data_IF_723317629107
#
_entry.id   IF_723317629107
#
_cell.length_a   1.000
_cell.length_b   1.000
_cell.length_c   1.000
_cell.angle_alpha   90.00
_cell.angle_beta   90.00
_cell.angle_gamma   90.00
#
_symmetry.space_group_name_H-M   'P 1'
#
loop_
_entity.id
_entity.type
_entity.pdbx_description
1 polymer ?
#
# COMPACT_ATOMS: atom_id res chain seq x y z
N UNK A 1 -12.69 1.49 -40.69
CA UNK A 1 -13.67 2.23 -39.95
C UNK A 1 -14.42 1.90 -38.34
N UNK A 2 -15.16 0.64 -38.89
CA UNK A 2 -16.55 0.53 -38.09
C UNK A 2 -15.53 -0.11 -36.65
N UNK A 3 -14.86 -1.05 -36.42
CA UNK A 3 -13.97 -1.82 -35.93
C UNK A 3 -13.30 -0.30 -35.18
N UNK A 4 -12.57 0.61 -35.42
CA UNK A 4 -12.28 1.46 -34.92
C UNK A 4 -13.48 2.77 -33.78
N UNK A 5 -13.90 2.90 -34.13
CA UNK A 5 -15.75 3.47 -33.78
C UNK A 5 -15.93 2.60 -32.85
N UNK A 6 -16.55 1.20 -32.79
CA UNK A 6 -16.93 -0.31 -31.91
C UNK A 6 -15.74 0.09 -30.74
N UNK A 7 -14.56 -0.04 -31.04
CA UNK A 7 -13.42 0.26 -29.89
C UNK A 7 -13.51 1.46 -29.00
N UNK A 8 -13.38 2.74 -29.59
CA UNK A 8 -13.40 3.79 -28.76
C UNK A 8 -14.94 4.06 -28.02
N UNK A 9 -16.12 3.59 -28.62
CA UNK A 9 -17.42 3.05 -27.89
C UNK A 9 -17.46 2.39 -26.42
N UNK A 10 -16.08 1.22 -26.84
CA UNK A 10 -16.47 0.30 -25.78
C UNK A 10 -15.68 1.25 -24.37
N UNK A 11 -14.28 1.51 -24.91
CA UNK A 11 -13.66 2.51 -23.91
C UNK A 11 -14.42 4.21 -22.97
N UNK A 12 -14.82 4.76 -24.06
CA UNK A 12 -16.16 5.50 -23.14
C UNK A 12 -16.34 5.25 -22.42
N UNK A 13 -17.77 4.12 -22.46
CA UNK A 13 -18.49 3.45 -22.02
C UNK A 13 -17.73 2.87 -20.30
N UNK A 14 -16.67 1.89 -20.35
CA UNK A 14 -16.33 1.84 -19.18
C UNK A 14 -15.56 3.14 -18.72
N UNK A 15 -15.10 3.85 -19.29
CA UNK A 15 -14.53 5.35 -18.90
C UNK A 15 -15.66 5.69 -18.04
N UNK A 16 -16.98 6.34 -18.59
CA UNK A 16 -18.02 6.97 -18.05
C UNK A 16 -19.01 5.87 -16.95
N UNK A 17 -18.35 4.85 -16.79
CA UNK A 17 -18.66 4.00 -15.81
C UNK A 17 -17.81 3.92 -14.58
N UNK A 18 -16.67 4.12 -15.14
CA UNK A 18 -15.44 4.51 -13.24
C UNK A 18 -16.02 5.71 -13.01
N UNK A 19 -16.41 6.90 -13.66
CA UNK A 19 -17.11 7.83 -13.36
C UNK A 19 -18.09 7.78 -12.50
N UNK A 20 -19.04 7.28 -12.67
CA UNK A 20 -20.49 6.87 -12.11
C UNK A 20 -20.51 6.38 -11.05
N UNK A 21 -19.41 5.52 -10.65
CA UNK A 21 -19.00 4.55 -9.62
C UNK A 21 -18.10 5.34 -8.64
N UNK A 22 -16.70 6.14 -9.30
CA UNK A 22 -16.13 6.50 -8.11
C UNK A 22 -15.82 7.94 -8.70
N UNK A 23 -16.95 9.06 -8.31
CA UNK A 23 -16.47 10.13 -8.93
C UNK A 23 -15.88 10.87 -7.98
N UNK A 24 -15.61 10.93 -6.80
CA UNK A 24 -14.73 11.76 -5.91
C UNK A 24 -13.09 11.02 -5.73
N UNK A 25 -12.67 9.89 -5.94
CA UNK A 25 -11.40 9.22 -6.62
C UNK A 25 -11.18 9.93 -7.83
N UNK A 26 -11.51 10.21 -9.12
CA UNK A 26 -11.32 11.04 -9.96
C UNK A 26 -11.36 12.11 -9.99
N UNK A 27 -12.23 12.44 -9.55
CA UNK A 27 -12.01 14.31 -9.23
C UNK A 27 -10.87 14.49 -8.40
N UNK A 28 -10.49 13.61 -7.14
CA UNK A 28 -9.44 13.80 -6.28
C UNK A 28 -7.93 13.53 -7.28
N UNK A 29 -7.99 12.39 -8.04
CA UNK A 29 -6.86 12.59 -9.10
C UNK A 29 -6.51 13.71 -10.09
N UNK A 30 -7.73 13.91 -10.58
CA UNK A 30 -7.57 14.91 -11.44
C UNK A 30 -6.73 16.63 -11.20
N UNK A 31 -7.17 16.60 -9.70
CA UNK A 31 -6.97 18.46 -9.13
C UNK A 31 -5.47 17.38 -7.99
N UNK A 32 -4.84 16.25 -8.32
CA UNK A 32 -3.85 16.31 -7.66
C UNK A 32 -2.38 16.33 -9.34
N UNK A 33 -3.30 15.80 -9.76
CA UNK A 33 -2.26 16.03 -11.26
C UNK A 33 -2.35 17.25 -12.25
N UNK A 34 -3.35 18.46 -11.76
CA UNK A 34 -3.27 19.73 -12.31
C UNK A 34 -2.21 20.49 -11.20
N UNK A 35 -3.04 20.50 -10.02
CA UNK A 35 -2.02 20.87 -8.67
C UNK A 35 -0.24 20.50 -9.10
N UNK A 36 -0.33 19.51 -9.40
CA UNK A 36 1.36 19.09 -9.16
C UNK A 36 2.26 19.65 -10.41
N UNK A 37 1.02 19.83 -11.67
CA UNK A 37 1.64 19.99 -12.75
C UNK A 37 2.01 22.12 -13.01
N UNK A 38 0.81 21.89 -12.11
CA UNK A 38 0.87 23.92 -11.94
C UNK A 38 2.22 24.45 -10.97
N UNK A 39 2.52 23.10 -10.10
CA UNK A 39 3.96 23.01 -9.30
C UNK A 39 5.32 23.28 -10.07
N UNK A 40 5.19 22.24 -11.17
CA UNK A 40 5.98 21.72 -11.69
C UNK A 40 6.77 22.89 -13.01
N UNK A 41 5.72 23.64 -13.49
CA UNK A 41 5.40 24.77 -14.03
C UNK A 41 6.08 26.31 -13.64
N UNK A 42 5.68 25.95 -12.24
CA UNK A 42 6.11 27.65 -11.28
C UNK A 42 6.47 27.63 -10.25
N UNK A 43 7.07 26.80 -9.80
CA UNK A 43 7.17 26.20 -8.33
C UNK A 43 8.22 27.01 -8.23
N UNK A 44 9.38 27.98 -9.33
CA UNK A 44 10.23 28.48 -8.73
C UNK A 44 9.97 30.10 -8.70
N UNK A 45 8.85 30.30 -8.75
CA UNK A 45 8.26 31.82 -8.98
C UNK A 45 7.57 32.30 -8.24
N UNK A 46 6.66 30.95 -7.18
CA UNK A 46 5.33 31.79 -6.50
C UNK A 46 5.86 31.73 -4.93
N UNK A 47 5.35 32.69 -4.57
CA UNK A 47 5.25 33.00 -3.03
C UNK A 47 5.77 31.42 -2.32
N UNK A 48 6.33 31.53 -1.43
CA UNK A 48 6.57 30.07 -0.60
C UNK A 48 4.77 29.43 0.39
N UNK A 49 4.36 30.42 0.67
CA UNK A 49 2.89 30.28 1.13
C UNK A 49 1.70 29.49 0.58
N UNK A 50 1.83 29.66 -1.35
CA UNK A 50 0.75 29.09 -2.01
C UNK A 50 1.80 27.87 -2.37
N UNK A 51 2.94 27.67 -2.57
CA UNK A 51 3.63 25.87 -2.60
C UNK A 51 3.31 25.49 -1.30
N UNK A 52 3.13 26.01 -0.09
CA UNK A 52 2.95 25.13 1.16
C UNK A 52 1.66 24.60 0.65
N UNK A 53 0.65 25.43 0.52
CA UNK A 53 -0.46 24.93 0.58
C UNK A 53 -0.93 24.25 -1.03
N UNK A 54 -0.71 24.77 -1.74
CA UNK A 54 -0.76 23.01 -3.02
C UNK A 54 0.06 22.00 -2.45
N UNK A 55 0.93 21.85 -1.82
CA UNK A 55 1.74 20.80 -1.61
C UNK A 55 1.06 19.84 -0.35
N UNK A 56 0.38 20.81 0.48
CA UNK A 56 -0.63 20.25 1.22
C UNK A 56 -1.93 19.54 1.14
N UNK A 57 -2.53 20.11 -0.06
CA UNK A 57 -3.82 19.56 -0.98
C UNK A 57 -3.18 18.62 -1.54
N UNK A 58 -2.03 18.62 -2.46
CA UNK A 58 -2.19 17.12 -2.66
C UNK A 58 -1.70 16.31 -1.99
N UNK A 59 -0.96 16.32 -1.17
CA UNK A 59 -0.81 14.96 -0.09
C UNK A 59 -2.24 14.48 0.58
N UNK A 60 -3.14 15.86 0.71
CA UNK A 60 -4.39 15.15 1.25
C UNK A 60 -5.35 14.77 -0.23
N UNK A 61 -5.35 15.63 -0.91
CA UNK A 61 -6.54 14.86 -2.21
C UNK A 61 -5.34 13.21 -2.49
N UNK A 62 -4.47 13.14 -2.48
CA UNK A 62 -3.77 11.84 -2.90
C UNK A 62 -4.58 10.40 -2.00
N UNK A 63 -4.44 11.04 -0.86
CA UNK A 63 -5.31 10.19 0.18
C UNK A 63 -6.90 10.34 -0.38
N UNK A 64 -7.36 11.41 -0.75
CA UNK A 64 -8.59 11.15 -1.92
C UNK A 64 -8.68 9.95 -2.39
N UNK A 65 -7.89 9.79 -3.38
CA UNK A 65 -7.68 8.77 -4.17
C UNK A 65 -7.89 7.34 -3.89
N UNK A 66 -7.70 7.32 -2.87
CA UNK A 66 -7.83 5.83 -2.20
C UNK A 66 -8.81 5.23 -1.00
N UNK A 67 -8.86 6.68 -0.33
CA UNK A 67 -9.91 6.92 0.56
C UNK A 67 -11.37 6.40 0.45
N UNK A 68 -12.05 7.14 -0.97
CA UNK A 68 -13.34 7.22 -1.41
C UNK A 68 -13.74 6.67 -2.07
N UNK A 69 -12.69 5.37 -2.90
CA UNK A 69 -13.73 4.30 -3.29
C UNK A 69 -13.22 2.84 -2.06
N UNK A 70 -12.44 2.85 -1.07
CA UNK A 70 -12.49 2.22 0.02
C UNK A 70 -13.54 2.30 1.31
N UNK A 71 -14.11 3.51 0.97
CA UNK A 71 -15.58 4.04 1.95
C UNK A 71 -16.55 3.30 1.03
N UNK A 72 -16.42 3.35 -0.11
CA UNK A 72 -17.26 2.99 -1.18
C UNK A 72 -17.68 1.49 -0.99
N UNK A 73 -16.51 0.58 -0.88
CA UNK A 73 -16.58 -0.69 -0.70
C UNK A 73 -17.12 -1.19 0.28
N UNK A 74 -16.48 -0.49 1.19
CA UNK A 74 -17.28 -0.52 3.05
C UNK A 74 -18.63 -0.44 2.53
N UNK A 75 -19.16 0.63 2.08
CA UNK A 75 -20.87 0.89 2.53
C UNK A 75 -20.93 1.94 1.34
N UNK A 76 -21.86 2.11 0.35
CA UNK A 76 -22.81 2.53 -0.25
C UNK A 76 -23.29 3.63 -0.04
N UNK A 77 -23.81 4.08 1.86
CA UNK A 77 -24.37 4.75 1.83
C UNK A 77 -23.56 6.14 2.26
N UNK A 78 -24.42 7.48 1.99
CA UNK A 78 -24.06 8.66 2.07
C UNK A 78 -22.45 9.29 3.34
N UNK A 79 -23.53 9.00 4.41
CA UNK A 79 -22.37 9.08 5.42
C UNK A 79 -21.08 8.33 5.34
N UNK A 80 -20.66 7.67 4.50
CA UNK A 80 -19.43 7.23 4.06
C UNK A 80 -18.84 8.18 3.51
N UNK A 81 -19.02 9.01 2.22
CA UNK A 81 -18.92 9.94 1.70
C UNK A 81 -18.10 10.96 2.66
N UNK A 82 -19.04 11.58 3.38
CA UNK A 82 -19.24 12.73 4.54
C UNK A 82 -17.88 12.38 5.48
N UNK A 83 -18.05 11.40 6.02
CA UNK A 83 -17.01 10.47 6.58
C UNK A 83 -15.88 11.05 6.06
N UNK A 84 -15.49 10.34 5.04
CA UNK A 84 -14.01 10.60 3.98
C UNK A 84 -14.22 11.84 3.88
N UNK A 85 -14.50 12.63 3.90
CA UNK A 85 -14.36 14.25 3.51
C UNK A 85 -13.84 14.93 4.87
N UNK A 86 -14.47 14.78 5.93
CA UNK A 86 -14.04 14.90 7.23
C UNK A 86 -12.83 14.46 7.72
N UNK A 87 -12.50 13.43 7.16
CA UNK A 87 -11.26 12.89 7.46
C UNK A 87 -10.36 13.27 7.03
N UNK A 88 -10.54 13.88 5.36
CA UNK A 88 -9.57 14.88 4.66
C UNK A 88 -8.94 15.99 5.30
N UNK A 89 -9.76 16.81 5.75
CA UNK A 89 -10.03 17.89 6.60
C UNK A 89 -9.40 17.87 7.79
N UNK A 90 -9.49 16.53 8.49
CA UNK A 90 -8.87 16.69 9.85
C UNK A 90 -7.12 16.36 9.75
N UNK A 91 -6.78 15.59 8.16
CA UNK A 91 -5.79 15.16 8.11
C UNK A 91 -5.09 16.47 7.32
N UNK A 92 -5.69 17.49 6.62
CA UNK A 92 -5.21 18.93 6.46
C UNK A 92 -4.81 19.77 7.33
N UNK A 93 -5.80 19.81 8.62
CA UNK A 93 -5.07 20.30 9.62
C UNK A 93 -3.66 19.52 10.56
N UNK A 94 -3.80 18.68 10.58
CA UNK A 94 -2.76 18.30 11.15
C UNK A 94 -1.57 18.23 10.56
N UNK A 95 -1.61 18.53 8.96
CA UNK A 95 -0.31 18.76 8.58
C UNK A 95 0.42 19.53 8.63
N UNK A 96 1.78 19.81 8.99
CA UNK A 96 3.13 20.70 9.25
C UNK A 96 2.85 21.00 8.20
N UNK A 97 3.12 22.56 8.51
CA UNK A 97 3.78 23.67 7.01
C UNK A 97 4.65 23.20 6.31
N UNK A 98 6.06 22.55 7.17
CA UNK A 98 7.11 21.72 6.25
C UNK A 98 6.33 20.27 5.86
N UNK A 99 6.02 20.57 4.38
CA UNK A 99 5.52 19.16 4.10
C UNK A 99 6.46 17.91 3.47
N UNK A 100 7.67 18.21 2.99
CA UNK A 100 9.03 17.90 2.91
C UNK A 100 9.66 17.01 3.87
N UNK A 101 9.32 17.42 4.98
CA UNK A 101 9.89 17.06 5.79
C UNK A 101 10.08 15.13 5.65
N UNK A 102 11.00 14.45 5.75
CA UNK A 102 11.02 13.20 5.88
C UNK A 102 9.95 11.82 6.15
N UNK A 103 10.44 12.49 7.45
CA UNK A 103 8.90 11.40 8.24
C UNK A 103 7.36 12.02 8.13
N UNK A 104 7.03 12.70 7.68
CA UNK A 104 5.70 13.39 6.86
C UNK A 104 5.13 12.80 5.48
N UNK A 105 6.29 12.41 4.92
CA UNK A 105 6.68 11.73 3.60
C UNK A 105 6.54 10.36 3.83
N UNK A 106 6.98 9.94 4.89
CA UNK A 106 7.10 8.42 5.31
C UNK A 106 5.29 8.12 5.88
N UNK A 107 4.82 8.76 6.76
CA UNK A 107 3.81 8.83 7.38
C UNK A 107 2.87 7.98 6.42
N UNK A 108 2.83 9.40 5.43
CA UNK A 108 1.39 9.48 4.16
C UNK A 108 1.54 8.48 3.26
N UNK A 109 2.73 7.97 2.96
CA UNK A 109 2.51 6.35 1.96
C UNK A 109 2.28 5.56 3.26
N UNK A 110 2.65 5.64 4.37
CA UNK A 110 2.05 4.69 5.28
C UNK A 110 0.84 4.76 5.24
N UNK A 111 -0.17 5.45 5.32
CA UNK A 111 -1.33 5.93 5.26
C UNK A 111 -1.95 5.28 3.88
N UNK A 112 -1.32 5.92 2.92
CA UNK A 112 -1.93 4.93 1.25
C UNK A 112 -1.65 3.59 1.70
N UNK A 113 -0.83 3.05 2.51
CA UNK A 113 -0.61 1.72 2.32
C UNK A 113 -1.97 1.34 3.09
N UNK A 114 -2.16 2.00 4.11
CA UNK A 114 -3.02 1.06 4.91
C UNK A 114 -4.56 1.33 4.08
N UNK A 115 -4.54 2.18 3.01
CA UNK A 115 -5.68 2.69 2.65
C UNK A 115 -5.66 1.27 1.43
N UNK A 116 -4.60 1.11 0.93
CA UNK A 116 -4.56 -0.35 0.04
C UNK A 116 -5.02 -1.66 0.60
N UNK A 117 -4.73 -1.77 2.10
CA UNK A 117 -4.79 -2.82 2.61
C UNK A 117 -6.42 -3.32 2.70
N UNK A 118 -7.06 -1.73 3.18
CA UNK A 118 -8.39 -1.64 3.22
C UNK A 118 -9.35 -2.12 1.94
N UNK A 119 -8.47 -2.32 0.64
CA UNK A 119 -9.62 -2.57 -0.95
C UNK A 119 -9.34 -3.81 -0.37
N UNK A 120 -8.80 -4.99 0.54
CA UNK A 120 -8.16 -6.04 0.49
C UNK A 120 -9.60 -6.70 1.40
N UNK A 121 -9.79 -5.79 2.56
CA UNK A 121 -10.92 -6.35 3.66
C UNK A 121 -12.53 -5.71 3.34
N UNK A 122 -12.21 -4.39 3.02
CA UNK A 122 -13.44 -3.79 3.20
C UNK A 122 -15.31 -4.69 2.78
N UNK A 123 -14.89 -5.36 1.35
CA UNK A 123 -15.99 -5.32 0.72
C UNK A 123 -16.51 -6.93 1.34
N UNK A 124 -15.83 -7.04 2.40
CA UNK A 124 -15.75 -8.55 3.04
C UNK A 124 -16.23 -8.35 4.47
N UNK A 125 -16.06 -7.01 5.44
CA UNK A 125 -17.04 -6.85 6.52
C UNK A 125 -17.94 -7.31 7.58
N UNK A 126 -18.88 -7.53 6.54
CA UNK A 126 -20.85 -7.47 6.67
C UNK A 126 -20.68 -8.87 6.32
N UNK A 127 -20.17 -9.81 5.52
CA UNK A 127 -20.25 -10.83 4.84
C UNK A 127 -18.74 -12.30 5.50
N UNK A 128 -19.55 -13.18 5.65
CA UNK A 128 -18.76 -14.25 6.03
C UNK A 128 -18.48 -15.09 4.65
N UNK A 129 -17.40 -14.74 4.67
CA UNK A 129 -16.84 -15.83 3.33
C UNK A 129 -15.54 -16.82 3.31
N UNK A 130 -15.49 -18.11 1.82
CA UNK A 130 -14.32 -18.52 2.15
C UNK A 130 -12.77 -17.69 2.14
N UNK A 131 -11.65 -18.41 2.56
CA UNK A 131 -10.85 -17.85 2.68
C UNK A 131 -10.34 -18.12 0.60
N UNK A 132 -10.58 -18.84 -0.12
CA UNK A 132 -10.49 -18.89 -1.20
C UNK A 132 -10.99 -17.82 -1.76
N UNK A 133 -12.63 -17.21 -1.59
CA UNK A 133 -12.59 -15.69 -2.50
C UNK A 133 -11.74 -14.64 -1.85
N UNK A 134 -11.68 -14.47 -0.98
CA UNK A 134 -11.13 -13.62 -0.63
C UNK A 134 -9.71 -13.72 -0.86
N UNK A 135 -8.72 -14.44 -1.36
CA UNK A 135 -7.35 -14.79 -2.25
C UNK A 135 -7.66 -14.71 -3.14
N UNK A 136 -9.15 -14.75 -4.30
CA UNK A 136 -9.44 -14.56 -5.40
C UNK A 136 -9.51 -13.24 -5.64
N UNK A 137 -10.29 -12.59 -4.34
CA UNK A 137 -10.26 -10.65 -4.58
C UNK A 137 -8.90 -10.10 -4.76
N UNK A 138 -8.17 -10.81 -3.78
CA UNK A 138 -6.89 -10.26 -3.82
C UNK A 138 -6.03 -10.42 -4.45
N UNK A 139 -5.81 -11.50 -5.31
CA UNK A 139 -5.21 -11.64 -6.33
C UNK A 139 -5.23 -10.75 -7.37
N UNK A 140 -6.63 -10.98 -7.79
CA UNK A 140 -7.35 -9.83 -9.10
C UNK A 140 -7.41 -8.42 -8.66
N UNK A 141 -7.43 -7.83 -7.77
CA UNK A 141 -7.00 -6.46 -7.11
C UNK A 141 -5.60 -6.29 -7.58
N UNK A 142 -4.32 -7.14 -7.00
CA UNK A 142 -2.97 -6.61 -6.96
C UNK A 142 -2.66 -6.75 -7.91
N UNK A 143 -3.32 -7.80 -9.44
CA UNK A 143 -2.99 -8.13 -10.44
C UNK A 143 -3.58 -6.72 -11.13
N UNK A 144 -4.36 -6.38 -11.01
CA UNK A 144 -5.08 -5.17 -11.85
C UNK A 144 -4.17 -4.01 -11.31
N UNK A 145 -3.34 -3.52 -10.08
CA UNK A 145 -2.98 -2.40 -9.58
C UNK A 145 -1.02 -3.21 -10.69
N UNK A 146 -0.96 -4.11 -10.60
CA UNK A 146 0.27 -4.03 -11.34
C UNK A 146 0.00 -4.22 -13.14
N UNK A 147 -0.90 -4.79 -13.53
CA UNK A 147 -1.61 -4.60 -15.01
C UNK A 147 -1.52 -2.73 -15.16
N UNK A 148 -1.91 -2.18 -13.96
CA UNK A 148 -2.16 -0.80 -14.60
C UNK A 148 -1.26 -0.46 -14.19
N UNK A 149 -0.11 0.47 -13.51
CA UNK A 149 1.36 0.54 -13.68
C UNK A 149 2.38 0.41 -14.19
N UNK A 150 1.89 -1.40 -15.01
CA UNK A 150 2.92 -1.54 -16.24
C UNK A 150 3.03 -1.10 -17.11
N UNK A 151 1.10 -0.70 -17.53
CA UNK A 151 0.75 -0.37 -19.25
C UNK A 151 1.22 1.27 -19.05
N UNK A 152 1.05 1.75 -17.69
CA UNK A 152 1.81 3.61 -17.19
C UNK A 152 2.91 3.39 -17.70
N UNK A 153 3.87 2.77 -17.11
CA UNK A 153 5.30 2.63 -17.56
C UNK A 153 5.32 2.30 -19.33
N UNK A 154 5.19 1.72 -19.63
CA UNK A 154 5.43 0.86 -21.18
C UNK A 154 4.26 2.45 -21.78
N UNK A 155 3.56 2.81 -21.49
CA UNK A 155 3.00 4.41 -22.00
C UNK A 155 3.95 4.94 -21.90
N UNK A 156 4.66 5.47 -20.65
CA UNK A 156 5.52 6.77 -20.67
C UNK A 156 6.83 6.40 -21.00
N UNK A 157 7.84 5.22 -21.68
CA UNK A 157 8.60 5.16 -22.34
C UNK A 157 8.12 4.99 -23.84
N UNK A 158 7.16 4.84 -23.78
CA UNK A 158 6.75 5.14 -25.59
C UNK A 158 6.54 6.59 -26.13
N UNK A 159 6.04 7.38 -24.94
CA UNK A 159 6.61 8.62 -25.01
C UNK A 159 7.42 8.96 -25.00
N UNK A 160 8.04 8.60 -24.71
CA UNK A 160 9.77 9.32 -24.30
C UNK A 160 10.86 8.88 -25.19
N UNK A 161 10.36 7.79 -26.13
CA UNK A 161 11.20 7.67 -27.08
C UNK A 161 10.83 8.32 -27.89
N UNK A 162 9.32 8.58 -28.75
CA UNK A 162 9.12 9.37 -29.40
C UNK A 162 9.40 11.06 -29.24
N UNK A 163 9.29 11.59 -28.05
CA UNK A 163 9.87 12.94 -27.94
C UNK A 163 11.53 12.79 -28.26
N UNK A 164 12.07 11.61 -27.77
CA UNK A 164 13.62 11.83 -28.23
C UNK A 164 13.80 11.55 -29.89
N UNK A 165 12.92 10.99 -30.65
CA UNK A 165 13.09 10.67 -31.87
C UNK A 165 12.67 12.22 -32.77
N UNK A 166 11.38 12.61 -31.87
CA UNK A 166 11.23 14.43 -32.04
C UNK A 166 12.57 15.05 -32.43
N UNK A 167 13.34 15.06 -31.39
CA UNK A 167 13.62 15.86 -30.87
C UNK A 167 15.74 15.66 -31.82
N UNK A 168 15.94 14.25 -32.39
CA UNK A 168 16.91 13.92 -33.56
C UNK A 168 16.48 14.36 -34.68
N UNK A 169 15.19 13.70 -34.89
CA UNK A 169 14.45 13.99 -36.70
C UNK A 169 14.61 15.36 -36.98
N UNK A 170 13.77 15.82 -36.05
CA UNK A 170 13.10 17.42 -36.50
C UNK A 170 13.67 18.76 -35.39
N UNK A 171 14.94 18.39 -34.89
CA UNK A 171 15.49 19.20 -33.85
C UNK A 171 14.69 20.55 -33.10
N UNK A 172 13.57 19.41 -32.34
CA UNK A 172 12.85 19.94 -31.32
C UNK A 172 12.77 19.95 -29.99
N UNK A 173 13.20 21.20 -29.40
CA UNK A 173 14.09 20.91 -28.04
C UNK A 173 12.94 20.78 -27.43
N UNK A 174 12.50 19.76 -26.56
CA UNK A 174 11.12 19.96 -25.53
C UNK A 174 11.86 20.09 -24.07
N UNK A 175 11.61 20.94 -22.97
CA UNK A 175 12.62 21.16 -22.00
C UNK A 175 11.90 19.96 -20.58
N UNK A 176 12.61 19.64 -20.02
CA UNK A 176 12.23 18.56 -19.29
C UNK A 176 11.24 18.67 -17.85
N UNK A 177 10.70 19.57 -18.19
CA UNK A 177 9.15 19.69 -17.19
C UNK A 177 8.25 19.17 -18.06
N UNK A 178 8.79 18.87 -19.40
CA UNK A 178 7.24 18.37 -20.27
C UNK A 178 7.20 16.84 -20.02
N UNK A 179 8.14 16.29 -19.89
CA UNK A 179 8.64 14.76 -19.37
C UNK A 179 7.69 14.83 -18.05
N UNK A 180 8.33 15.55 -16.87
CA UNK A 180 7.89 15.33 -15.76
C UNK A 180 6.19 15.65 -16.05
N UNK A 181 5.73 16.56 -16.48
CA UNK A 181 4.09 17.01 -16.85
C UNK A 181 3.32 15.66 -17.15
N UNK A 182 3.70 14.73 -18.00
CA UNK A 182 3.25 13.86 -18.93
C UNK A 182 3.78 12.86 -18.30
N UNK A 183 4.51 12.42 -17.63
CA UNK A 183 4.53 11.33 -16.13
C UNK A 183 3.60 11.69 -15.50
N UNK A 184 3.47 13.00 -14.43
CA UNK A 184 1.95 13.22 -13.85
C UNK A 184 1.01 12.34 -14.34
N UNK A 185 0.12 13.12 -15.77
CA UNK A 185 -0.52 12.63 -16.49
C UNK A 185 -0.53 11.41 -16.20
N UNK A 186 0.34 10.18 -16.66
CA UNK A 186 0.35 8.98 -16.72
C UNK A 186 -0.15 8.75 -15.35
N UNK A 187 0.68 9.26 -14.21
CA UNK A 187 0.63 7.91 -12.95
C UNK A 187 -0.69 8.59 -12.28
N UNK A 188 -0.63 9.63 -12.08
CA UNK A 188 -2.52 10.47 -11.40
C UNK A 188 -3.51 10.18 -12.16
N UNK A 189 -3.98 10.81 -13.34
CA UNK A 189 -5.22 10.12 -14.39
C UNK A 189 -5.37 8.80 -14.53
N UNK A 190 -4.51 8.45 -16.21
CA UNK A 190 -4.32 7.38 -16.71
C UNK A 190 -4.30 5.95 -16.35
N UNK A 191 -3.33 5.79 -14.80
CA UNK A 191 -3.43 4.55 -14.14
C UNK A 191 -4.38 4.63 -12.97
N UNK A 192 -4.84 5.39 -12.98
CA UNK A 192 -5.89 5.94 -11.93
C UNK A 192 -7.13 5.32 -12.30
N UNK A 193 -7.37 5.78 -13.67
CA UNK A 193 -8.71 5.07 -14.85
C UNK A 193 -8.75 3.70 -15.06
N UNK A 194 -7.26 3.48 -15.60
CA UNK A 194 -6.83 2.11 -15.63
C UNK A 194 -7.54 1.00 -14.59
N UNK A 195 -7.00 1.33 -13.15
CA UNK A 195 -6.63 -0.04 -12.36
C UNK A 195 -8.92 0.75 -11.66
N UNK A 196 -9.25 1.64 -12.00
CA UNK A 196 -10.67 1.42 -11.49
C UNK A 196 -11.59 0.45 -12.49
N UNK A 197 -11.11 0.90 -13.50
CA UNK A 197 -11.75 0.03 -14.42
C UNK A 197 -11.86 -1.61 -14.94
N UNK A 198 -10.79 -1.53 -13.68
CA UNK A 198 -11.05 -3.20 -13.88
C UNK A 198 -11.06 -3.91 -12.53
N UNK A 199 -11.63 -3.18 -11.79
CA UNK A 199 -12.08 -3.18 -10.27
C UNK A 199 -12.99 -3.89 -10.30
N UNK A 200 -13.23 -5.17 -9.88
CA UNK A 200 -14.18 -6.05 -10.28
C UNK A 200 -15.44 -5.35 -9.80
N UNK A 201 -16.82 -5.76 -9.78
CA UNK A 201 -18.32 -4.90 -8.67
C UNK A 201 -18.79 -5.76 -8.31
N UNK A 202 -19.01 -7.32 -8.14
CA UNK A 202 -19.07 -7.77 -7.55
C UNK A 202 -18.56 -8.70 -6.91
N UNK A 203 -18.46 -9.01 -5.49
CA UNK A 203 -17.53 -10.01 -4.84
C UNK A 203 -17.73 -11.93 -5.29
N UNK A 204 -18.83 -12.21 -5.50
CA UNK A 204 -19.45 -13.16 -6.10
C UNK A 204 -19.25 -13.57 -7.19
N UNK A 205 -18.80 -12.67 -8.00
CA UNK A 205 -18.95 -12.87 -9.57
C UNK A 205 -17.23 -12.92 -10.08
N UNK A 206 -16.43 -12.66 -8.53
CA UNK A 206 -15.24 -13.19 -9.06
C UNK A 206 -14.83 -14.49 -9.43
N UNK A 207 -14.88 -14.97 -10.68
CA UNK A 207 -15.68 -16.47 -10.86
C UNK A 207 -13.66 -17.28 -10.69
N UNK A 208 -13.87 -18.28 -10.11
CA UNK A 208 -13.30 -19.35 -9.97
C UNK A 208 -12.70 -19.72 -11.36
N UNK A 209 -11.53 -19.04 -11.62
CA UNK A 209 -10.10 -19.32 -12.64
C UNK A 209 -9.67 -20.11 -11.85
N UNK A 210 -9.78 -21.63 -12.93
CA UNK A 210 -9.12 -22.89 -12.16
C UNK A 210 -7.64 -22.49 -12.41
N UNK A 211 -7.00 -22.18 -10.83
CA UNK A 211 -6.11 -21.89 -10.39
C UNK A 211 -5.32 -22.14 -11.46
N UNK A 212 -4.38 -21.03 -12.35
CA UNK A 212 -4.23 -21.46 -13.44
C UNK A 212 -2.48 -22.25 -13.43
N UNK A 213 -2.60 -23.31 -14.29
CA UNK A 213 -1.29 -24.14 -13.58
C UNK A 213 -0.20 -23.63 -13.61
N UNK A 214 0.51 -22.08 -14.44
CA UNK A 214 1.18 -21.14 -13.77
C UNK A 214 1.49 -20.96 -12.61
N UNK A 215 -0.02 -20.00 -11.74
CA UNK A 215 -0.02 -20.13 -10.50
C UNK A 215 0.41 -21.02 -10.03
N UNK A 216 -0.06 -22.37 -9.74
CA UNK A 216 0.46 -23.85 -9.16
C UNK A 216 2.20 -23.71 -8.93
N UNK A 217 2.96 -23.75 -10.29
CA UNK A 217 4.29 -23.65 -10.86
C UNK A 217 4.80 -22.86 -9.98
N UNK A 218 4.20 -21.36 -9.60
CA UNK A 218 4.49 -20.19 -9.15
C UNK A 218 5.00 -20.61 -7.52
N UNK A 219 4.16 -21.09 -7.38
CA UNK A 219 3.63 -21.55 -5.46
C UNK A 219 4.31 -22.37 -5.11
N UNK A 220 4.58 -23.62 -5.99
CA UNK A 220 5.54 -24.57 -5.33
C UNK A 220 6.79 -24.51 -5.62
N UNK A 221 7.18 -24.02 -6.85
CA UNK A 221 8.83 -24.15 -7.39
C UNK A 221 9.39 -22.72 -7.12
N UNK A 222 8.69 -21.54 -6.94
CA UNK A 222 9.09 -20.62 -6.67
C UNK A 222 9.15 -19.74 -5.78
N UNK A 223 8.01 -19.53 -4.99
CA UNK A 223 7.63 -18.79 -3.62
C UNK A 223 7.80 -19.99 -3.04
N UNK A 224 7.67 -21.69 -2.50
CA UNK A 224 7.82 -22.02 -1.53
C UNK A 224 9.29 -22.29 -0.86
N UNK A 225 10.79 -22.46 -2.48
CA UNK A 225 11.80 -22.54 -2.50
C UNK A 225 12.59 -21.61 -1.51
N UNK A 226 11.96 -20.44 -2.51
CA UNK A 226 12.30 -19.06 -1.48
C UNK A 226 11.79 -18.73 -0.04
N UNK A 227 10.66 -19.43 0.24
CA UNK A 227 10.49 -19.28 1.81
C UNK A 227 11.31 -20.39 2.62
N UNK A 228 11.92 -21.06 2.42
CA UNK A 228 12.16 -22.36 3.07
C UNK A 228 14.06 -21.80 2.82
N UNK A 229 14.60 -21.24 1.76
CA UNK A 229 15.95 -20.50 2.00
C UNK A 229 16.12 -19.74 2.54
N UNK A 230 15.18 -18.46 2.73
CA UNK A 230 14.56 -17.28 3.94
C UNK A 230 14.76 -17.77 4.99
N UNK A 231 13.78 -18.78 5.21
CA UNK A 231 13.88 -19.05 6.82
C UNK A 231 14.99 -20.38 7.76
N UNK A 232 15.65 -20.86 6.46
CA UNK A 232 17.39 -21.47 6.73
C UNK A 232 18.23 -20.40 6.83
N UNK A 233 18.38 -18.92 5.92
CA UNK A 233 19.93 -18.59 6.61
C UNK A 233 19.08 -17.25 7.49
N UNK A 234 17.28 -17.22 7.39
CA UNK A 234 17.50 -16.05 9.17
C UNK A 234 17.54 -16.78 10.35
N UNK A 235 16.81 -18.53 10.46
CA UNK A 235 17.19 -19.25 11.41
C UNK A 235 18.92 -19.09 11.95
N UNK A 236 19.54 -19.92 10.56
CA UNK A 236 20.85 -20.01 11.24
C UNK A 236 21.51 -19.13 11.80
N UNK A 237 21.28 -17.10 11.11
CA UNK A 237 22.05 -16.37 11.82
C UNK A 237 21.29 -15.95 13.19
N UNK A 238 20.12 -16.33 13.18
CA UNK A 238 19.54 -16.30 14.92
C UNK A 238 20.27 -17.31 15.99
N UNK A 239 20.92 -18.18 15.06
CA UNK A 239 21.25 -19.39 15.92
C UNK A 239 22.68 -18.81 16.68
N UNK A 240 23.50 -18.41 15.07
CA UNK A 240 24.76 -17.84 15.32
C UNK A 240 24.47 -16.45 16.63
N UNK A 241 23.93 -15.65 16.40
CA UNK A 241 23.38 -14.76 17.80
C UNK A 241 23.49 -15.25 18.78
N UNK A 242 22.31 -16.14 18.89
CA UNK A 242 22.03 -16.78 20.56
C UNK A 242 23.92 -17.65 20.81
N UNK A 243 24.71 -17.73 20.15
CA UNK A 243 26.02 -18.74 20.60
C UNK A 243 26.73 -17.73 20.70
N UNK A 244 26.63 -16.73 19.67
CA UNK A 244 27.81 -15.48 19.94
C UNK A 244 27.81 -14.63 21.51
N UNK A 245 26.40 -14.62 21.82
CA UNK A 245 26.15 -13.75 22.95
C UNK A 245 25.88 -12.11 22.37
N UNK A 246 25.83 -11.57 20.95
CA UNK A 246 25.99 -10.67 20.69
C UNK A 246 25.11 -9.95 20.48
N UNK A 247 24.15 -9.82 21.60
CA UNK A 247 22.74 -9.67 21.40
C UNK A 247 22.30 -7.82 20.88
N UNK A 248 23.49 -6.99 21.18
CA UNK A 248 23.37 -5.64 20.91
C UNK A 248 23.49 -5.18 19.22
N UNK A 249 24.29 -6.22 18.33
CA UNK A 249 24.23 -6.25 17.05
C UNK A 249 23.25 -6.70 16.01
N UNK A 250 22.16 -7.05 16.81
CA UNK A 250 20.86 -7.84 15.97
C UNK A 250 19.99 -6.65 15.16
N UNK A 251 20.23 -6.19 13.97
CA UNK A 251 19.91 -5.33 13.44
C UNK A 251 19.05 -6.10 11.70
N UNK A 252 18.73 -6.94 12.43
CA UNK A 252 17.54 -8.09 11.14
C UNK A 252 16.01 -7.33 11.19
N UNK A 253 15.61 -6.42 11.71
CA UNK A 253 14.72 -5.83 11.13
C UNK A 253 14.18 -5.71 9.87
N UNK A 254 15.05 -5.22 9.02
CA UNK A 254 14.75 -5.37 7.49
C UNK A 254 14.58 -6.72 7.09
N UNK A 255 15.06 -7.50 7.09
CA UNK A 255 15.29 -8.78 7.27
C UNK A 255 13.98 -9.50 7.55
N UNK A 256 13.58 -9.46 8.99
CA UNK A 256 12.44 -9.52 9.30
C UNK A 256 10.78 -9.46 8.50
N UNK A 257 10.96 -7.78 8.03
CA UNK A 257 9.88 -7.51 7.17
C UNK A 257 10.07 -8.43 6.04
N UNK A 258 11.19 -8.73 5.33
CA UNK A 258 11.13 -9.09 4.02
C UNK A 258 10.60 -11.13 3.93
N UNK A 259 11.21 -11.37 5.55
CA UNK A 259 10.33 -12.90 5.42
C UNK A 259 9.44 -12.43 5.83
N UNK A 260 8.34 -11.62 6.30
CA UNK A 260 7.07 -11.75 6.49
C UNK A 260 6.02 -11.41 5.67
N UNK A 261 6.87 -10.61 4.87
CA UNK A 261 6.21 -10.56 3.62
C UNK A 261 6.01 -11.74 2.22
N UNK A 262 7.47 -12.08 2.40
CA UNK A 262 7.50 -13.35 1.90
C UNK A 262 6.67 -14.77 2.35
N UNK A 263 6.97 -14.51 3.48
CA UNK A 263 6.24 -16.12 4.16
C UNK A 263 4.51 -16.09 4.18
N UNK A 264 4.35 -14.61 4.22
CA UNK A 264 2.57 -14.44 4.20
C UNK A 264 2.13 -14.77 2.54
N UNK A 265 2.54 -14.11 2.17
CA UNK A 265 2.50 -14.24 0.84
C UNK A 265 2.43 -15.69 0.18
N UNK A 266 3.29 -16.59 0.64
CA UNK A 266 3.61 -17.80 0.32
C UNK A 266 2.09 -18.54 1.04
N UNK A 267 1.51 -18.04 2.22
CA UNK A 267 0.85 -19.08 2.69
C UNK A 267 -0.56 -18.65 1.90
N UNK A 268 -0.97 -17.56 1.44
CA UNK A 268 -1.87 -16.92 0.91
C UNK A 268 -1.82 -17.34 -0.62
N UNK A 269 -0.51 -18.14 -1.39
CA UNK A 269 -0.89 -18.48 -2.64
C UNK A 269 -0.94 -20.22 -2.55
N UNK A 270 -0.65 -20.47 -1.21
CA UNK A 270 -1.26 -21.80 -0.93
C UNK A 270 -2.87 -22.13 -0.59
N UNK A 271 -3.45 -20.80 -0.36
CA UNK A 271 -4.53 -21.20 -0.08
C UNK A 271 -5.32 -22.35 -1.45
N UNK A 272 -5.56 -22.60 -2.62
CA UNK A 272 -6.31 -23.17 -3.59
C UNK A 272 -5.48 -24.80 -2.97
N UNK A 273 -4.08 -25.30 -2.04
CA UNK A 273 -3.31 -26.28 -1.92
C UNK A 273 -3.61 -26.83 -0.63
N UNK A 274 -4.05 -25.99 -0.06
CA UNK A 274 -4.60 -25.95 1.85
C UNK A 274 -5.23 -27.55 1.60
N UNK A 275 -4.78 -28.86 1.99
CA UNK A 275 -5.39 -30.35 2.22
C UNK A 275 -4.53 -30.18 3.89
N UNK A 276 -5.75 -31.68 4.51
CA UNK A 276 -5.01 -31.98 5.76
C UNK A 276 -3.91 -32.85 6.31
N UNK A 277 -3.30 -33.28 4.59
CA UNK A 277 -1.41 -33.87 4.47
C UNK A 277 -0.97 -32.56 4.46
N UNK A 278 -0.96 -31.24 4.10
CA UNK A 278 0.02 -30.28 4.56
C UNK A 278 -0.21 -29.22 5.94
N UNK A 279 -0.75 -29.36 6.76
CA UNK A 279 -1.21 -29.18 8.44
C UNK A 279 0.16 -28.60 9.00
N UNK A 280 1.45 -29.68 8.61
CA UNK A 280 2.36 -29.48 9.18
C UNK A 280 3.23 -28.06 8.44
N UNK A 281 2.84 -28.47 7.32
CA UNK A 281 3.68 -26.75 6.44
C UNK A 281 2.89 -25.59 6.62
N UNK A 282 1.67 -25.69 7.34
CA UNK A 282 0.98 -24.33 7.57
C UNK A 282 1.52 -23.65 9.32
N UNK A 283 1.73 -25.24 10.14
CA UNK A 283 2.41 -24.75 11.45
C UNK A 283 3.53 -24.26 11.48
N UNK A 284 4.46 -24.97 10.14
CA UNK A 284 5.61 -24.03 10.60
C UNK A 284 5.94 -22.90 9.67
N UNK A 285 4.74 -22.65 8.43
CA UNK A 285 4.99 -20.97 8.07
C UNK A 285 4.33 -20.23 9.51
N UNK A 286 3.63 -20.08 10.55
CA UNK A 286 3.11 -19.67 10.88
C UNK A 286 3.61 -19.61 12.55
N UNK A 287 3.98 -20.84 12.93
CA UNK A 287 5.41 -21.22 13.89
C UNK A 287 6.85 -20.41 14.00
N UNK A 288 7.06 -19.95 12.63
CA UNK A 288 8.56 -19.64 12.30
C UNK A 288 8.05 -18.01 12.41
N UNK A 289 6.93 -17.28 11.99
CA UNK A 289 6.67 -16.28 12.22
C UNK A 289 6.65 -15.69 13.47
N UNK A 290 5.55 -16.31 14.21
CA UNK A 290 5.79 -16.53 16.02
C UNK A 290 6.90 -16.34 16.53
N UNK A 291 8.16 -17.30 15.99
CA UNK A 291 9.49 -17.55 16.71
C UNK A 291 9.60 -15.90 16.89
N UNK A 292 9.86 -15.22 15.06
CA UNK A 292 10.65 -14.16 14.88
C UNK A 292 9.86 -13.10 15.63
N UNK A 293 8.66 -12.81 16.01
CA UNK A 293 8.54 -11.77 16.46
C UNK A 293 9.01 -11.96 17.86
N UNK A 294 8.75 -12.95 18.76
CA UNK A 294 9.41 -13.40 20.13
C UNK A 294 11.26 -12.61 19.79
N UNK A 295 11.71 -13.08 19.01
CA UNK A 295 13.31 -12.89 19.01
C UNK A 295 13.41 -11.02 18.98
N UNK A 296 12.48 -10.84 17.68
CA UNK A 296 12.55 -9.09 17.43
C UNK A 296 12.31 -8.57 18.40
N UNK A 297 11.06 -8.95 19.50
CA UNK A 297 10.47 -8.15 20.69
C UNK A 297 11.53 -8.15 21.42
N UNK A 298 12.39 -9.55 21.54
CA UNK A 298 13.74 -9.13 23.09
C UNK A 298 14.36 -8.54 22.28
N UNK A 299 15.08 -8.55 20.93
CA UNK A 299 15.84 -7.55 20.41
C UNK A 299 15.37 -6.23 20.57
N UNK A 300 14.26 -5.62 20.21
CA UNK A 300 13.82 -4.33 20.14
C UNK A 300 14.09 -3.81 21.66
N UNK A 301 13.58 -4.84 22.80
CA UNK A 301 13.62 -4.40 24.02
C UNK A 301 15.08 -4.07 24.69
N UNK A 302 15.58 -4.69 24.08
CA UNK A 302 17.60 -4.48 24.66
C UNK A 302 17.78 -2.75 23.76
N UNK A 303 17.66 -2.75 22.56
CA UNK A 303 18.13 -1.15 21.98
C UNK A 303 17.28 -0.49 23.25
N UNK A 304 16.02 -0.28 23.13
CA UNK A 304 15.18 0.73 23.74
C UNK A 304 15.99 0.81 25.54
N UNK A 305 16.51 0.07 26.02
CA UNK A 305 17.38 0.52 27.26
C UNK A 305 18.22 1.35 26.86
N UNK A 306 19.03 1.42 26.03
CA UNK A 306 19.90 2.18 25.21
C UNK A 306 19.69 3.63 24.63
N UNK A 307 18.54 3.73 24.15
CA UNK A 307 17.62 4.42 22.83
C UNK A 307 16.42 5.25 23.44
N UNK A 308 15.61 6.01 23.19
CA UNK A 308 14.31 6.63 23.35
C UNK A 308 13.48 5.64 22.68
N UNK A 309 11.83 5.57 23.16
CA UNK A 309 11.47 4.32 22.62
C UNK A 309 10.59 4.82 21.15
N UNK A 310 10.73 5.78 20.79
CA UNK A 310 10.36 6.41 19.68
C UNK A 310 10.65 6.38 18.69
N UNK A 311 12.19 5.93 18.38
CA UNK A 311 12.51 5.22 17.02
C UNK A 311 12.37 3.81 16.67
N UNK A 312 11.75 3.23 18.25
CA UNK A 312 11.38 1.89 17.47
C UNK A 312 10.37 1.77 17.94
N UNK A 313 9.20 2.72 17.86
CA UNK A 313 7.63 2.31 17.72
C UNK A 313 6.82 2.01 16.74
N UNK A 314 7.46 2.20 15.84
CA UNK A 314 6.99 1.77 14.44
C UNK A 314 7.14 -0.44 14.26
N UNK A 315 8.49 -0.42 15.03
CA UNK A 315 8.73 -1.58 14.32
C UNK A 315 7.90 -2.39 15.86
N UNK A 316 8.07 -2.04 17.26
CA UNK A 316 7.81 -2.49 17.90
C UNK A 316 6.56 -2.64 18.14
N UNK A 317 4.94 -1.85 17.47
CA UNK A 317 3.92 -2.19 16.94
C UNK A 317 4.01 -3.08 16.06
N UNK A 318 4.72 -3.02 14.56
CA UNK A 318 4.97 -4.46 13.79
C UNK A 318 5.41 -5.87 14.65
N UNK A 319 5.91 -6.00 15.49
CA UNK A 319 6.62 -6.90 15.90
C UNK A 319 5.15 -7.37 16.97
N UNK A 320 4.75 -6.68 17.86
CA UNK A 320 2.98 -7.01 18.50
C UNK A 320 1.95 -7.28 17.62
N UNK A 321 2.11 -7.00 16.25
CA UNK A 321 0.63 -7.13 15.35
C UNK A 321 1.57 -8.57 14.68
N UNK A 322 2.96 -9.19 14.18
CA UNK A 322 2.98 -10.10 14.10
C UNK A 322 3.20 -11.34 15.01
N UNK A 323 3.11 -11.06 16.18
CA UNK A 323 2.92 -12.01 17.37
C UNK A 323 1.83 -12.00 17.66
N UNK A 324 0.60 -11.50 17.24
CA UNK A 324 -1.04 -11.88 17.79
C UNK A 324 -1.88 -12.12 16.24
N UNK A 325 -1.04 -11.88 15.46
CA UNK A 325 -1.43 -12.34 13.61
C UNK A 325 -1.05 -13.84 13.89
N UNK A 326 0.37 -14.09 14.13
CA UNK A 326 0.78 -16.03 14.15
C UNK A 326 -0.20 -16.52 14.89
N UNK A 327 -0.51 -15.97 16.19
CA UNK A 327 -1.06 -16.56 17.21
C UNK A 327 -2.61 -17.27 16.80
N UNK A 328 -3.21 -16.00 16.05
CA UNK A 328 -4.60 -16.23 15.73
C UNK A 328 -4.31 -16.94 14.63
N UNK A 329 -3.91 -17.73 13.61
CA UNK A 329 -3.45 -18.56 12.45
C UNK A 329 -3.09 -19.94 13.32
N UNK A 330 -1.94 -19.83 13.86
CA UNK A 330 -1.73 -21.26 14.83
C UNK A 330 -3.33 -21.71 15.63
N UNK A 331 -3.68 -21.35 16.36
CA UNK A 331 -4.96 -21.79 17.04
C UNK A 331 -6.20 -21.79 16.52
N UNK A 332 -6.03 -20.83 15.59
CA UNK A 332 -7.86 -20.77 14.88
C UNK A 332 -7.74 -21.75 13.58
N UNK A 333 -8.57 -23.20 13.52
CA UNK A 333 -8.22 -23.86 12.11
C UNK A 333 -8.73 -22.95 11.50
N UNK A 334 -9.90 -22.37 11.39
CA UNK A 334 -10.91 -21.88 10.29
C UNK A 334 -9.91 -19.62 10.11
N UNK A 335 -9.00 -19.59 10.81
CA UNK A 335 -8.61 -17.89 10.59
C UNK A 335 -8.92 -17.43 9.11
N UNK A 336 -9.81 -16.44 9.23
CA UNK A 336 -10.26 -16.12 8.20
C UNK A 336 -8.89 -14.50 7.70
N UNK A 337 -8.83 -14.86 6.43
CA UNK A 337 -7.69 -13.81 6.21
C UNK A 337 -8.02 -12.16 6.29
N UNK A 338 -9.57 -11.94 5.87
CA UNK A 338 -9.72 -10.82 6.44
C UNK A 338 -9.46 -9.88 8.12
N UNK A 339 -8.98 -10.57 8.55
CA UNK A 339 -8.10 -10.49 10.16
C UNK A 339 -6.85 -9.46 9.76
N UNK A 340 -6.06 -10.48 8.95
CA UNK A 340 -5.19 -10.32 8.55
C UNK A 340 -4.88 -8.97 8.28
N UNK A 341 -5.55 -8.60 6.85
CA UNK A 341 -5.76 -7.08 5.88
C UNK A 341 -5.99 -6.34 7.32
N UNK A 342 -7.41 -6.08 7.76
CA UNK A 342 -7.37 -5.22 8.80
C UNK A 342 -6.78 -4.77 10.20
N UNK A 343 -6.30 -6.01 10.29
CA UNK A 343 -5.39 -5.52 11.71
C UNK A 343 -4.17 -4.94 10.81
N UNK A 344 -3.88 -4.90 9.93
CA UNK A 344 -2.56 -4.42 9.26
C UNK A 344 -2.84 -3.15 9.15
N UNK A 345 -3.93 -2.92 8.37
CA UNK A 345 -5.02 -1.49 7.95
C UNK A 345 -4.34 -0.67 9.26
N UNK A 346 -5.46 -1.01 9.87
CA UNK A 346 -5.56 -0.71 11.64
C UNK A 346 -4.11 0.00 12.58
N UNK A 347 -2.88 -1.68 12.43
CA UNK A 347 -1.79 -0.83 12.95
C UNK A 347 -0.90 -0.04 12.16
N UNK A 348 -1.31 0.07 10.80
CA UNK A 348 -0.79 1.46 10.58
C UNK A 348 -1.86 2.71 10.55
N UNK A 349 -3.07 2.80 11.12
CA UNK A 349 -3.25 4.19 11.42
C UNK A 349 -3.16 4.19 12.59
N UNK A 350 -2.87 3.18 13.48
CA UNK A 350 -2.56 3.33 15.18
C UNK A 350 -0.97 3.91 14.83
N UNK A 351 -0.05 3.40 14.13
CA UNK A 351 1.29 4.28 14.09
C UNK A 351 1.10 5.81 13.86
N UNK A 352 0.07 6.32 13.77
CA UNK A 352 0.13 7.65 13.45
C UNK A 352 -0.09 8.36 14.39
N UNK A 353 -0.63 7.96 15.50
CA UNK A 353 -0.65 8.48 16.59
C UNK A 353 0.69 9.39 17.22
N UNK A 354 1.76 8.42 17.31
CA UNK A 354 3.09 9.05 17.25
C UNK A 354 3.33 10.38 16.57
N UNK A 355 2.81 10.52 15.69
CA UNK A 355 3.06 11.39 14.91
C UNK A 355 2.11 12.34 15.53
N UNK A 356 0.92 12.52 15.74
CA UNK A 356 0.05 13.42 16.57
C UNK A 356 0.58 13.89 17.73
N UNK A 357 1.55 13.09 18.36
CA UNK A 357 2.09 13.55 19.50
C UNK A 357 3.15 14.65 19.51
N UNK A 358 4.10 13.83 18.43
CA UNK A 358 5.39 15.14 18.49
C UNK A 358 4.86 16.48 17.86
N UNK A 359 3.65 16.88 17.25
CA UNK A 359 3.25 18.06 16.54
C UNK A 359 2.98 18.60 17.90
N UNK A 360 1.86 18.11 18.54
CA UNK A 360 1.36 18.64 19.64
C UNK A 360 2.29 18.90 20.86
N UNK A 361 3.67 18.36 20.62
CA UNK A 361 4.97 18.62 21.94
C UNK A 361 5.40 19.73 20.87
N UNK A 362 5.44 19.87 19.36
CA UNK A 362 6.12 20.78 18.78
C UNK A 362 5.48 22.36 18.54
N UNK A 363 4.11 22.14 19.34
CA UNK A 363 2.84 23.38 19.47
C UNK A 363 2.97 23.86 20.81
N UNK A 364 3.21 23.15 21.46
CA UNK A 364 3.08 23.43 22.84
C UNK A 364 4.98 24.28 23.38
N UNK A 365 5.75 24.07 22.54
CA UNK A 365 6.68 24.78 22.94
C UNK A 365 6.90 25.75 22.05
N UNK A 366 6.34 26.03 21.07
CA UNK A 366 6.39 27.52 20.03
C UNK A 366 5.22 28.09 21.02
N UNK A 367 4.38 27.68 21.84
CA UNK A 367 3.27 28.58 22.57
C UNK A 367 4.41 28.90 23.77
N UNK A 368 5.24 28.28 24.63
CA UNK A 368 5.97 28.54 25.48
C UNK A 368 7.15 29.34 25.15
N UNK A 369 7.75 29.28 24.16
CA UNK A 369 8.82 30.77 23.36
C UNK A 369 7.64 31.86 23.42
N UNK A 370 6.74 31.78 23.01
CA UNK A 370 5.80 33.50 22.75
C UNK A 370 5.53 33.76 24.35
N UNK A 371 5.64 33.38 25.43
CA UNK A 371 5.43 33.69 27.07
C UNK A 371 7.14 34.23 27.17
#
# INVERSE_FOLDING_TARGET
MHFFFETIDRWSYKILEVFKRFPLAILSSFMVTIIFMILVEVGEKIDGNFIVLANKLVLVLSLGIFLFPALHLLSKKLWFKIAGILLLLVYYYYLPSNVFNSTTIMHHFLLIFALCFMFLWAPFMDIRISNQNIWEWTQTIVQNLLVSLLLSLVFFIMFYITMYALEVLFSVSLAQRHYLQFALFILGIFTTLSFFSKMPRYIMLVQKNRYADIGLVFTKYILTPSFLIYFLILFAYIIKILISKGYQEINIDLLVLGYTFITIGTYMHWTPLWDDANKKFRALIWGSLFVLSVIVGISIYIRTLETSLDEYYLMSLFTLWLGLISLYFLFIKNASYKWLFFSISLLIVISQSQQLIDISLELYDKALTFI
#
